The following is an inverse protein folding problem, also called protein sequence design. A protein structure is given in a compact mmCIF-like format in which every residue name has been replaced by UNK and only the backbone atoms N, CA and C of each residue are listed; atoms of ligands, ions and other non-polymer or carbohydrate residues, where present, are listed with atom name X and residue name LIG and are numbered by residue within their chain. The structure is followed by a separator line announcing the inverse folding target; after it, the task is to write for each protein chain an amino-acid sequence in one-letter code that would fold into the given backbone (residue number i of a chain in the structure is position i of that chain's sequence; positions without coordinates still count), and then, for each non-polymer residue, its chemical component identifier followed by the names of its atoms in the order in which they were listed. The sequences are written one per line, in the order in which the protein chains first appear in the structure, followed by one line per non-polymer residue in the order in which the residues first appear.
data_IF_512668926749
#
_entry.id   IF_512668926749
#
_cell.length_a   1.000
_cell.length_b   1.000
_cell.length_c   1.000
_cell.angle_alpha   90.00
_cell.angle_beta   90.00
_cell.angle_gamma   90.00
#
_symmetry.space_group_name_H-M   'P 1'
#
loop_
_entity.id
_entity.type
_entity.pdbx_description
1 polymer ?
#
# COMPACT_ATOMS: atom_id res chain seq x y z
N UNK A 1 3.97 -27.20 59.37
CA UNK A 1 4.46 -26.68 58.03
C UNK A 1 3.38 -26.49 57.40
N UNK A 2 3.12 -25.52 56.98
CA UNK A 2 2.00 -24.53 56.70
C UNK A 2 2.85 -23.07 56.10
N UNK A 3 2.92 -22.99 54.79
CA UNK A 3 3.74 -22.27 53.84
C UNK A 3 3.75 -22.35 52.47
N UNK A 4 3.01 -23.62 51.97
CA UNK A 4 3.30 -23.53 50.18
C UNK A 4 1.59 -22.97 49.89
N UNK A 5 0.81 -22.53 50.17
CA UNK A 5 -0.29 -22.24 49.92
C UNK A 5 -0.69 -20.74 49.45
N UNK A 6 0.43 -19.54 49.67
CA UNK A 6 0.16 -17.97 49.47
C UNK A 6 1.02 -17.63 47.76
N UNK A 7 1.96 -18.44 47.43
CA UNK A 7 2.74 -17.95 46.42
C UNK A 7 1.99 -18.20 44.85
N UNK A 8 0.93 -19.22 44.81
CA UNK A 8 0.09 -19.45 43.28
C UNK A 8 -0.91 -18.50 43.16
N UNK A 9 -1.50 -17.32 44.00
CA UNK A 9 -1.82 -16.40 43.67
C UNK A 9 -2.06 -15.03 42.86
N UNK A 10 -0.37 -14.85 43.34
CA UNK A 10 0.14 -13.12 43.12
C UNK A 10 0.40 -13.77 40.91
N UNK A 11 0.53 -14.63 40.50
CA UNK A 11 1.04 -14.48 38.82
C UNK A 11 -0.20 -14.46 38.38
N UNK A 12 -1.73 -14.46 38.80
CA UNK A 12 -2.38 -14.02 37.71
C UNK A 12 -3.18 -12.79 37.69
N UNK A 13 -2.23 -11.97 38.31
CA UNK A 13 -2.66 -10.30 38.54
C UNK A 13 -1.59 -9.40 37.01
N UNK A 14 -1.13 -9.86 36.70
CA UNK A 14 -0.19 -9.11 35.77
C UNK A 14 -0.27 -9.97 34.04
N UNK A 15 -1.29 -10.29 33.95
CA UNK A 15 -1.89 -10.28 32.64
C UNK A 15 -3.08 -9.23 32.20
N UNK A 16 -2.53 -7.79 32.32
CA UNK A 16 -3.36 -6.76 31.69
C UNK A 16 -4.08 -7.48 30.24
N UNK A 17 -5.16 -7.06 30.22
CA UNK A 17 -5.58 -7.27 28.83
C UNK A 17 -4.99 -6.32 27.99
N UNK A 18 -4.15 -6.73 27.44
CA UNK A 18 -3.71 -5.89 25.44
C UNK A 18 -5.10 -5.70 25.40
N UNK A 19 -5.51 -4.55 25.98
CA UNK A 19 -6.36 -3.58 25.44
C UNK A 19 -6.15 -3.74 23.65
N UNK A 20 -6.02 -4.12 22.70
CA UNK A 20 -6.14 -4.18 21.46
C UNK A 20 -6.93 -3.80 21.01
N UNK A 21 -7.58 -2.42 21.01
CA UNK A 21 -8.67 -1.48 20.57
C UNK A 21 -8.41 -2.00 18.87
N UNK A 22 -9.28 -2.97 18.32
CA UNK A 22 -9.71 -2.95 17.34
C UNK A 22 -10.08 -1.95 16.56
N UNK A 23 -8.89 -1.06 15.81
CA UNK A 23 -9.14 -0.20 15.23
C UNK A 23 -10.18 -0.63 14.23
N UNK A 24 -11.83 0.16 14.33
CA UNK A 24 -12.72 -0.25 13.35
C UNK A 24 -12.21 -0.11 12.17
N UNK A 25 -13.18 -0.84 11.21
CA UNK A 25 -13.10 -1.25 9.77
C UNK A 25 -12.97 0.53 8.95
N UNK A 26 -12.01 0.88 8.47
CA UNK A 26 -11.57 2.03 7.52
C UNK A 26 -12.83 1.99 6.79
N UNK A 27 -13.94 3.16 6.84
CA UNK A 27 -15.03 3.17 5.85
C UNK A 27 -14.53 2.96 4.22
N UNK A 28 -14.99 2.36 3.02
CA UNK A 28 -14.76 2.47 2.21
C UNK A 28 -14.58 3.81 1.28
N UNK A 29 -15.02 4.52 2.36
CA UNK A 29 -15.46 5.98 1.38
C UNK A 29 -14.23 6.62 1.63
N UNK A 30 -12.92 6.54 2.55
CA UNK A 30 -11.78 7.07 3.32
C UNK A 30 -10.57 6.35 2.06
N UNK A 31 -10.97 5.43 1.25
CA UNK A 31 -9.93 5.23 -0.01
C UNK A 31 -9.41 5.82 -1.10
N UNK A 32 -8.68 6.50 -1.51
CA UNK A 32 -8.14 7.22 -2.73
C UNK A 32 -7.43 6.45 -3.74
N UNK A 33 -7.48 5.94 -4.47
CA UNK A 33 -6.70 5.11 -6.10
C UNK A 33 -5.62 6.63 -6.32
N UNK A 34 -4.75 6.85 -6.62
CA UNK A 34 -3.84 7.56 -7.21
C UNK A 34 -3.19 6.56 -8.26
N UNK A 35 -2.93 7.40 -9.54
CA UNK A 35 -1.99 6.81 -10.55
C UNK A 35 -1.59 7.83 -11.47
N UNK A 36 -0.87 7.37 -11.85
CA UNK A 36 0.08 7.98 -13.01
C UNK A 36 -0.33 7.73 -14.52
N UNK A 37 -1.10 9.08 -15.48
CA UNK A 37 -1.76 8.57 -17.11
C UNK A 37 -1.10 9.78 -17.61
N UNK A 38 -0.47 9.75 -18.10
CA UNK A 38 0.19 10.92 -19.58
C UNK A 38 -0.39 11.12 -20.50
N UNK A 39 -1.27 10.27 -20.89
CA UNK A 39 -1.81 9.78 -22.29
C UNK A 39 -2.93 8.93 -21.95
N UNK A 40 -4.22 8.72 -22.54
CA UNK A 40 -5.30 7.89 -23.12
C UNK A 40 -4.52 6.66 -23.44
N UNK A 41 -4.08 5.41 -23.40
CA UNK A 41 -4.19 4.33 -23.90
C UNK A 41 -4.99 3.62 -23.63
N UNK A 42 -5.12 2.50 -24.40
CA UNK A 42 -6.16 1.17 -24.35
C UNK A 42 -6.22 0.66 -22.67
N UNK A 43 -4.86 0.47 -22.30
CA UNK A 43 -4.43 -0.03 -20.96
C UNK A 43 -5.35 0.81 -19.58
N UNK A 44 -5.00 2.27 -19.98
CA UNK A 44 -5.27 3.28 -19.09
C UNK A 44 -6.99 3.55 -19.40
N UNK A 45 -7.36 3.15 -20.32
CA UNK A 45 -9.30 3.03 -20.38
C UNK A 45 -10.07 2.02 -19.70
N UNK A 46 -8.94 0.50 -19.85
CA UNK A 46 -9.42 -0.88 -19.58
C UNK A 46 -9.18 -0.68 -17.97
N UNK A 47 -7.71 -0.20 -17.02
CA UNK A 47 -8.01 0.82 -15.69
C UNK A 47 -8.80 1.12 -14.97
N UNK A 48 -9.78 2.60 -16.16
CA UNK A 48 -10.90 3.34 -15.28
C UNK A 48 -12.00 2.67 -15.75
N UNK A 49 -12.23 1.37 -16.97
CA UNK A 49 -13.76 0.84 -17.00
C UNK A 49 -13.47 -0.21 -15.38
N UNK A 50 -12.36 -0.58 -14.95
CA UNK A 50 -12.26 -2.02 -13.86
C UNK A 50 -12.47 -0.65 -12.47
N UNK A 51 -11.98 0.33 -12.36
CA UNK A 51 -11.99 0.71 -11.27
C UNK A 51 -13.89 1.37 -10.97
N UNK A 52 -14.17 1.84 -12.35
CA UNK A 52 -15.45 2.38 -12.19
C UNK A 52 -16.28 1.12 -11.98
N UNK A 53 -16.17 -0.02 -12.58
CA UNK A 53 -16.39 -0.98 -12.03
C UNK A 53 -17.43 -1.27 -10.41
N UNK A 54 -16.34 -1.20 -9.77
CA UNK A 54 -15.66 -1.57 -8.28
C UNK A 54 -16.35 -0.48 -7.41
N UNK A 55 -16.77 1.03 -8.27
CA UNK A 55 -16.78 2.34 -7.55
C UNK A 55 -15.60 2.94 -6.63
N UNK A 56 -14.42 2.83 -7.38
CA UNK A 56 -13.39 3.86 -6.76
C UNK A 56 -13.08 4.71 -7.31
N UNK A 57 -12.65 5.92 -6.51
CA UNK A 57 -12.70 7.17 -6.37
C UNK A 57 -10.88 7.09 -7.02
N UNK A 58 -10.64 7.59 -8.12
CA UNK A 58 -9.45 7.54 -8.84
C UNK A 58 -9.16 8.86 -8.89
N UNK A 59 -7.83 9.47 -8.58
CA UNK A 59 -7.36 10.72 -8.56
C UNK A 59 -6.12 10.63 -9.56
N UNK A 60 -6.32 11.08 -11.02
CA UNK A 60 -4.86 10.67 -11.91
C UNK A 60 -3.95 11.76 -12.45
N UNK A 61 -3.03 11.54 -12.65
CA UNK A 61 -1.97 12.96 -12.32
C UNK A 61 -1.23 12.29 -13.67
N UNK A 62 -0.74 13.78 -14.02
CA UNK A 62 0.09 13.74 -14.98
C UNK A 62 -0.25 14.31 -16.09
N UNK A 63 -1.89 14.51 -15.97
CA UNK A 63 -2.79 14.29 -17.66
C UNK A 63 -1.81 15.42 -18.30
N UNK A 64 -1.74 15.08 -19.30
CA UNK A 64 -1.30 16.61 -20.15
C UNK A 64 0.12 16.64 -20.17
N UNK A 65 0.67 16.21 -19.32
CA UNK A 65 2.38 15.88 -18.90
C UNK A 65 3.06 15.03 -20.35
N UNK A 66 4.08 16.13 -20.71
CA UNK A 66 5.33 15.30 -21.25
C UNK A 66 5.73 14.25 -20.35
N UNK A 67 6.05 12.57 -20.64
CA UNK A 67 6.91 11.71 -19.91
C UNK A 67 8.05 12.09 -20.21
N UNK A 68 9.17 12.09 -19.36
CA UNK A 68 10.02 12.58 -18.82
C UNK A 68 10.68 11.23 -17.89
N UNK A 69 9.85 10.51 -17.30
CA UNK A 69 10.32 9.60 -16.27
C UNK A 69 11.65 8.34 -17.42
N UNK A 70 12.00 8.54 -18.47
CA UNK A 70 12.67 7.43 -18.79
C UNK A 70 12.31 6.41 -19.64
N UNK A 71 12.88 5.57 -20.09
CA UNK A 71 12.21 4.25 -21.08
C UNK A 71 12.05 2.74 -20.10
N UNK A 72 10.93 2.60 -19.86
CA UNK A 72 10.26 0.96 -19.14
C UNK A 72 11.17 0.13 -19.14
N UNK A 73 12.15 -0.17 -20.73
CA UNK A 73 13.08 -1.64 -20.58
C UNK A 73 14.55 -0.85 -20.10
N UNK A 74 14.99 0.26 -19.94
CA UNK A 74 16.16 0.55 -19.37
C UNK A 74 16.23 1.12 -17.87
N UNK A 75 17.08 0.99 -17.08
CA UNK A 75 17.40 1.43 -15.62
C UNK A 75 18.20 2.85 -16.10
N UNK A 76 17.94 3.93 -15.13
CA UNK A 76 16.71 4.21 -14.04
C UNK A 76 15.42 4.69 -14.93
N UNK A 77 14.39 4.21 -14.24
CA UNK A 77 13.29 4.69 -14.84
C UNK A 77 12.05 5.09 -13.90
N UNK A 78 11.01 5.92 -14.54
CA UNK A 78 9.80 6.22 -13.29
C UNK A 78 9.84 6.65 -12.51
N UNK A 79 11.11 7.60 -12.48
CA UNK A 79 10.99 9.04 -10.62
C UNK A 79 10.19 9.82 -11.30
N UNK A 80 9.34 9.96 -12.39
CA UNK A 80 8.87 11.18 -12.93
C UNK A 80 7.25 10.89 -11.76
N UNK A 81 7.05 9.55 -11.60
CA UNK A 81 5.85 9.00 -10.84
C UNK A 81 5.64 9.48 -9.47
N UNK A 82 7.24 9.27 -9.14
CA UNK A 82 7.18 9.82 -7.53
C UNK A 82 7.31 11.28 -7.55
N UNK A 83 7.61 11.73 -8.40
CA UNK A 83 7.30 13.85 -8.07
C UNK A 83 6.09 13.57 -7.65
N UNK A 84 5.12 13.29 -9.01
CA UNK A 84 3.73 13.77 -9.06
C UNK A 84 3.22 13.18 -7.79
N UNK A 85 3.67 11.67 -7.45
CA UNK A 85 3.05 11.28 -6.15
C UNK A 85 2.69 12.29 -5.22
N UNK A 86 4.20 12.73 -4.89
CA UNK A 86 4.86 13.60 -3.76
C UNK A 86 3.86 14.71 -3.87
N UNK A 87 3.78 15.49 -5.11
CA UNK A 87 2.94 16.66 -5.23
C UNK A 87 1.49 16.66 -4.60
N UNK A 88 0.98 15.34 -5.23
CA UNK A 88 0.04 14.96 -4.41
C UNK A 88 -0.65 14.59 -3.34
N UNK A 89 0.29 14.23 -2.55
CA UNK A 89 -0.10 13.73 -1.10
C UNK A 89 0.72 14.97 -0.35
N UNK A 90 1.37 16.06 -1.23
CA UNK A 90 1.10 17.78 -0.59
C UNK A 90 -0.13 18.11 -0.48
N UNK A 91 -1.07 18.01 -1.50
CA UNK A 91 -2.74 18.65 -1.16
C UNK A 91 -3.42 17.95 -0.78
N UNK A 92 -2.92 16.77 -0.16
CA UNK A 92 -3.99 15.90 0.71
C UNK A 92 -3.61 16.15 2.45
N UNK A 93 -4.96 16.81 2.86
CA UNK A 93 -4.78 17.07 4.40
C UNK A 93 -5.59 16.74 4.84
N UNK A 94 -6.21 15.13 4.54
CA UNK A 94 -7.06 13.99 4.85
C UNK A 94 -5.91 13.37 5.71
N UNK A 95 -5.47 13.26 7.49
CA UNK A 95 -4.68 11.75 8.06
C UNK A 95 -4.92 10.73 7.83
N UNK A 96 -6.33 10.52 7.88
CA UNK A 96 -7.14 9.53 8.21
C UNK A 96 -7.60 8.72 7.17
N UNK A 97 -7.20 8.98 5.71
CA UNK A 97 -7.15 8.71 3.98
C UNK A 97 -6.51 7.58 3.94
N UNK A 98 -6.99 6.37 3.30
CA UNK A 98 -6.19 5.43 2.87
C UNK A 98 -5.58 5.57 1.45
N UNK A 99 -4.27 5.52 0.95
CA UNK A 99 -4.01 5.87 -0.44
C UNK A 99 -3.99 4.75 -0.94
N UNK A 100 -3.61 4.30 -2.24
CA UNK A 100 -3.46 3.17 -2.98
C UNK A 100 -2.96 4.01 -4.41
N UNK A 101 -1.69 3.68 -3.92
CA UNK A 101 -0.71 4.22 -5.73
C UNK A 101 -1.04 2.86 -6.33
N UNK A 102 -1.04 2.75 -7.52
CA UNK A 102 -1.19 1.52 -8.50
C UNK A 102 -0.71 2.58 -10.20
N UNK A 103 -0.15 1.60 -10.73
CA UNK A 103 0.31 1.79 -12.05
C UNK A 103 -1.28 2.05 -13.06
N UNK A 104 -1.20 2.23 -14.07
CA UNK A 104 -2.84 2.52 -14.56
C UNK A 104 -2.29 1.79 -16.10
N UNK A 105 -1.24 1.44 -17.16
CA UNK A 105 -1.33 0.98 -18.79
C UNK A 105 -1.53 -0.44 -18.45
N UNK A 106 -1.16 -0.93 -17.49
CA UNK A 106 -1.02 -2.52 -17.54
C UNK A 106 -1.65 -3.34 -15.90
N UNK A 107 -2.71 -2.48 -15.29
CA UNK A 107 -3.42 -2.91 -13.94
C UNK A 107 -5.20 -2.65 -14.45
N UNK A 108 -5.76 -3.60 -14.03
CA UNK A 108 -6.97 -3.63 -13.65
C UNK A 108 -7.47 -3.90 -12.02
N UNK A 109 -8.21 -3.60 -11.62
CA UNK A 109 -8.96 -3.74 -10.25
C UNK A 109 -10.20 -5.12 -10.76
N UNK A 110 -9.75 -5.87 -9.35
CA UNK A 110 -10.57 -7.32 -9.56
C UNK A 110 -11.47 -7.70 -8.53
N UNK A 111 -11.79 -6.71 -7.15
CA UNK A 111 -12.02 -6.62 -6.13
C UNK A 111 -12.15 -5.28 -5.71
N UNK A 112 -13.59 -5.19 -4.97
CA UNK A 112 -14.15 -3.29 -4.61
C UNK A 112 -13.25 -2.74 -3.27
N UNK A 113 -13.76 -1.90 -3.27
CA UNK A 113 -12.66 -1.20 -2.27
C UNK A 113 -12.98 -1.93 -0.52
N UNK A 114 -14.11 -2.80 -0.07
CA UNK A 114 -13.88 -3.44 1.38
C UNK A 114 -13.33 -4.06 1.32
N UNK A 115 -12.91 -5.21 0.33
CA UNK A 115 -12.17 -6.42 0.53
C UNK A 115 -10.49 -5.68 0.78
N UNK A 116 -10.08 -4.93 -0.41
CA UNK A 116 -8.92 -3.99 -0.22
C UNK A 116 -8.31 -3.74 0.96
N UNK A 117 -9.58 -2.87 1.57
CA UNK A 117 -9.30 -2.17 2.79
C UNK A 117 -9.14 -3.59 4.36
N UNK A 118 -10.17 -4.37 4.15
CA UNK A 118 -10.29 -5.43 4.93
C UNK A 118 -8.72 -6.27 4.94
N UNK A 119 -8.33 -6.40 4.10
CA UNK A 119 -6.93 -7.06 3.79
C UNK A 119 -5.63 -5.95 3.95
N UNK A 120 -5.54 -4.98 3.85
CA UNK A 120 -4.79 -3.81 4.09
C UNK A 120 -4.73 -3.79 5.59
N UNK A 121 -6.24 -3.48 6.44
CA UNK A 121 -5.61 -3.64 7.86
C UNK A 121 -5.22 -4.74 8.44
N UNK A 122 -5.84 -6.19 7.70
CA UNK A 122 -5.01 -7.25 8.17
C UNK A 122 -3.79 -7.36 8.28
N UNK A 123 -2.91 -6.71 7.12
CA UNK A 123 -1.46 -6.38 7.15
C UNK A 123 -0.57 -5.77 8.24
N UNK A 124 -1.56 -5.36 9.04
CA UNK A 124 -1.04 -4.41 9.81
C UNK A 124 0.01 -3.86 9.87
N UNK A 125 0.54 -3.25 9.12
CA UNK A 125 1.42 -2.39 8.48
C UNK A 125 0.33 -0.26 8.36
N UNK A 126 1.54 0.30 8.07
CA UNK A 126 1.16 1.43 7.61
C UNK A 126 1.67 1.81 6.50
N UNK A 127 2.50 1.11 5.45
CA UNK A 127 2.87 1.35 4.44
C UNK A 127 3.02 -0.26 3.60
N UNK A 128 2.49 -0.41 3.06
CA UNK A 128 2.24 -1.98 2.24
C UNK A 128 2.81 -2.00 0.62
N UNK A 129 3.74 -2.78 0.10
CA UNK A 129 4.18 -2.31 -0.86
C UNK A 129 3.68 -3.91 -1.82
N UNK A 130 3.59 -3.88 -2.53
CA UNK A 130 3.45 -5.45 -3.80
C UNK A 130 4.75 -5.87 -3.92
N UNK A 131 4.86 -6.90 -4.37
CA UNK A 131 5.95 -8.20 -3.55
C UNK A 131 5.98 -8.99 -4.86
N UNK A 132 7.28 -8.94 -5.45
CA UNK A 132 8.05 -9.74 -6.49
C UNK A 132 8.66 -10.70 -6.38
N UNK A 133 8.81 -11.71 -7.31
CA UNK A 133 10.31 -12.62 -7.19
C UNK A 133 11.18 -12.22 -7.49
N UNK A 134 11.50 -11.03 -8.58
CA UNK A 134 12.71 -11.02 -9.31
C UNK A 134 13.23 -9.65 -8.36
N UNK A 135 14.53 -9.50 -7.98
CA UNK A 135 15.47 -8.24 -7.46
C UNK A 135 15.54 -7.72 -8.70
N UNK A 136 15.13 -6.14 -8.57
CA UNK A 136 15.22 -5.27 -10.18
C UNK A 136 15.25 -4.00 -9.22
N UNK A 137 16.29 -2.64 -9.55
CA UNK A 137 17.18 -3.21 -11.48
C UNK A 137 18.97 -3.83 -10.38
N UNK A 138 19.00 -3.46 -8.99
CA UNK A 138 19.88 -3.74 -8.29
C UNK A 138 20.33 -5.28 -7.56
N UNK A 139 21.04 -6.29 -8.05
CA UNK A 139 20.59 -7.30 -7.40
C UNK A 139 21.85 -7.63 -6.24
N UNK A 140 22.57 -6.39 -5.84
CA UNK A 140 23.24 -6.48 -4.69
C UNK A 140 22.62 -5.92 -3.61
N UNK A 141 21.27 -5.91 -3.60
CA UNK A 141 20.44 -5.19 -2.66
C UNK A 141 19.88 -6.82 -1.87
N UNK A 142 20.13 -7.93 -2.93
CA UNK A 142 19.03 -8.82 -2.44
C UNK A 142 19.52 -9.24 -0.50
N UNK A 143 20.52 -9.04 -0.08
CA UNK A 143 21.25 -9.69 1.30
C UNK A 143 20.43 -8.52 1.92
N UNK A 144 20.26 -7.33 1.78
CA UNK A 144 19.45 -6.44 2.58
C UNK A 144 17.63 -6.90 2.51
N UNK A 145 17.41 -7.41 1.56
CA UNK A 145 15.83 -8.65 1.94
C UNK A 145 15.82 -9.14 2.91
N UNK A 146 15.05 -8.71 3.74
CA UNK A 146 14.73 -10.14 5.07
C UNK A 146 14.18 -11.59 3.88
N UNK A 147 14.83 -12.15 4.49
CA UNK A 147 14.89 -14.21 4.27
C UNK A 147 12.86 -13.94 4.35
N UNK A 148 12.30 -14.53 3.57
CA UNK A 148 10.79 -15.34 3.74
C UNK A 148 11.09 -16.58 3.21
N UNK A 149 9.98 -17.20 4.00
CA UNK A 149 9.47 -18.67 4.08
C UNK A 149 9.04 -19.31 2.87
N UNK A 150 8.29 -18.19 2.89
CA UNK A 150 6.73 -18.25 1.56
C UNK A 150 6.59 -17.32 0.77
N UNK A 151 6.04 -17.19 -0.18
CA UNK A 151 5.88 -15.91 -0.63
C UNK A 151 6.94 -15.30 -1.62
N UNK A 152 6.55 -13.87 -2.20
CA UNK A 152 7.83 -13.08 -3.02
C UNK A 152 8.72 -12.32 -2.10
N UNK A 153 9.59 -12.21 -2.25
CA UNK A 153 10.75 -11.27 -1.25
C UNK A 153 10.96 -10.25 -1.34
N UNK A 154 10.95 -9.40 -3.34
CA UNK A 154 11.50 -8.29 -3.11
C UNK A 154 10.23 -7.35 -3.30
N UNK A 155 10.52 -6.09 -3.74
CA UNK A 155 9.40 -4.77 -3.58
C UNK A 155 9.22 -4.63 -4.90
N UNK A 156 8.02 -4.82 -5.14
CA UNK A 156 7.35 -4.27 -6.36
C UNK A 156 6.89 -2.48 -6.58
N UNK A 157 7.22 -2.02 -7.54
CA UNK A 157 6.48 -0.26 -7.49
C UNK A 157 5.26 -0.01 -7.93
N UNK A 158 4.86 -1.02 -8.56
CA UNK A 158 3.82 -1.02 -9.59
C UNK A 158 2.44 -0.66 -8.42
N UNK A 159 2.35 -1.02 -7.19
CA UNK A 159 1.28 -0.92 -6.22
C UNK A 159 1.81 -0.95 -4.42
N UNK A 160 1.03 0.21 -4.16
CA UNK A 160 1.87 0.42 -2.77
C UNK A 160 0.27 0.97 -1.78
N UNK A 161 0.17 0.71 -0.35
CA UNK A 161 -0.69 1.19 -0.03
C UNK A 161 -0.20 1.61 1.46
N UNK A 162 -0.64 3.00 1.95
CA UNK A 162 -0.51 3.43 2.57
C UNK A 162 -1.43 4.28 3.45
N UNK A 163 -1.09 5.11 5.01
CA UNK A 163 -1.66 6.21 5.10
C UNK A 163 -0.69 7.29 5.29
N UNK A 164 -1.44 8.37 4.77
CA UNK A 164 -0.56 9.82 4.36
C UNK A 164 -0.56 10.05 6.13
N UNK A 165 1.33 9.91 5.91
CA UNK A 165 1.52 10.69 7.36
C UNK A 165 1.05 11.87 7.32
N UNK A 166 0.45 12.45 8.48
CA UNK A 166 0.48 13.82 9.01
C UNK A 166 2.27 14.61 9.70
N UNK A 167 2.56 15.74 8.98
CA UNK A 167 3.81 16.12 9.32
C UNK A 167 3.75 16.78 11.13
#
# INVERSE_FOLDING_TARGET
MSGFLVFLVCFLAFLSPLDCKEKGLVPDGDLLVLTVATQETDGFRRFLRSAKHFNYTVKVLGRGETWEGGDYMSPPGGGQKVRLLKSALEEIQEENRVILFVDSYDVVFSSGPKELLKKFQQAKHRVVFSAETLIWPDRHLEDKHPHVREGKRFLGSGGMYFFPCGY
#
